data_IF_825428153217
#
_entry.id   IF_825428153217
#
_cell.length_a   1.000
_cell.length_b   1.000
_cell.length_c   1.000
_cell.angle_alpha   90.00
_cell.angle_beta   90.00
_cell.angle_gamma   90.00
#
_symmetry.space_group_name_H-M   'P 1'
#
loop_
_entity.id
_entity.type
_entity.pdbx_description
1 polymer ?
#
# COMPACT_ATOMS: atom_id res chain seq x y z
N UNK A 1 -30.11 32.32 21.87
CA UNK A 1 -28.82 31.95 20.67
C UNK A 1 -28.31 31.25 21.22
N UNK A 2 -28.35 29.70 21.76
CA UNK A 2 -27.50 28.77 22.58
C UNK A 2 -26.84 28.49 21.71
N UNK A 3 -25.07 28.89 22.75
CA UNK A 3 -23.57 28.06 21.81
C UNK A 3 -23.61 27.02 21.64
N UNK A 4 -24.08 26.29 20.84
CA UNK A 4 -23.92 24.99 20.13
C UNK A 4 -22.27 24.44 20.28
N UNK A 5 -21.70 24.78 21.36
CA UNK A 5 -20.17 23.99 21.48
C UNK A 5 -20.01 22.97 20.41
N UNK A 6 -19.27 23.36 19.68
CA UNK A 6 -19.12 21.94 18.81
C UNK A 6 -18.20 20.95 19.48
N UNK A 7 -19.17 19.48 19.13
CA UNK A 7 -19.14 18.03 20.09
C UNK A 7 -17.39 17.92 19.70
N UNK A 8 -17.13 17.49 20.47
CA UNK A 8 -15.49 17.22 20.96
C UNK A 8 -15.12 15.87 20.23
N UNK A 9 -14.37 16.39 19.36
CA UNK A 9 -14.55 14.55 18.34
C UNK A 9 -13.09 14.22 19.01
N UNK A 10 -13.28 12.72 18.46
CA UNK A 10 -11.96 12.28 19.21
C UNK A 10 -11.30 11.27 17.28
N UNK A 11 -10.22 11.22 16.40
CA UNK A 11 -9.78 10.79 15.74
C UNK A 11 -8.96 9.69 15.91
N UNK A 12 -10.05 8.17 16.02
CA UNK A 12 -9.41 7.27 15.97
C UNK A 12 -8.69 6.68 14.78
N UNK A 13 -7.08 6.31 14.79
CA UNK A 13 -6.71 5.81 13.60
C UNK A 13 -6.94 4.02 13.91
N UNK A 14 -7.01 3.80 13.06
CA UNK A 14 -7.11 2.45 13.06
C UNK A 14 -6.29 1.45 11.97
N UNK A 15 -5.06 0.71 12.13
CA UNK A 15 -4.56 0.14 10.99
C UNK A 15 -5.36 -1.57 10.63
N UNK A 16 -5.06 -1.93 9.33
CA UNK A 16 -6.05 -2.70 9.02
C UNK A 16 -5.63 -3.28 7.91
N UNK A 17 -5.14 -5.03 7.55
CA UNK A 17 -4.42 -5.36 6.27
C UNK A 17 -6.12 -5.45 5.24
N UNK A 18 -5.35 -5.59 3.92
CA UNK A 18 -6.43 -6.23 2.87
C UNK A 18 -5.82 -7.46 2.06
N UNK A 19 -6.15 -8.68 2.94
CA UNK A 19 -5.41 -9.78 2.42
C UNK A 19 -6.02 -10.50 1.08
N UNK A 20 -5.94 -12.08 1.17
CA UNK A 20 -6.54 -12.86 -0.05
C UNK A 20 -7.49 -12.67 -0.49
N UNK A 21 -8.84 -12.60 -1.30
CA UNK A 21 -9.39 -11.67 -1.97
C UNK A 21 -9.70 -10.92 -1.94
N UNK A 22 -9.72 -10.12 -0.85
CA UNK A 22 -9.85 -8.58 -0.85
C UNK A 22 -9.25 -7.70 -1.36
N UNK A 23 -8.33 -8.24 -1.92
CA UNK A 23 -6.72 -7.45 -3.05
C UNK A 23 -7.73 -7.19 -4.22
N UNK A 24 -8.72 -7.80 -4.89
CA UNK A 24 -9.35 -7.34 -5.80
C UNK A 24 -10.25 -6.56 -5.88
N UNK A 25 -10.76 -6.06 -4.28
CA UNK A 25 -11.60 -4.46 -4.45
C UNK A 25 -10.95 -3.31 -4.96
N UNK A 26 -11.70 -3.26 -5.74
CA UNK A 26 -11.56 -1.47 -5.78
C UNK A 26 -11.86 -0.28 -4.53
N UNK A 27 -11.25 0.61 -4.80
CA UNK A 27 -10.94 1.45 -3.91
C UNK A 27 -12.46 2.27 -3.21
N UNK A 28 -13.50 2.09 -4.09
CA UNK A 28 -14.64 2.63 -3.69
C UNK A 28 -15.40 1.35 -2.69
N UNK A 29 -15.04 0.16 -3.51
CA UNK A 29 -15.84 -1.24 -2.37
C UNK A 29 -15.28 -0.96 -1.04
N UNK A 30 -13.86 -0.86 -1.13
CA UNK A 30 -12.96 -0.77 0.17
C UNK A 30 -13.80 0.23 0.91
N UNK A 31 -13.85 1.26 0.43
CA UNK A 31 -14.43 2.37 1.54
C UNK A 31 -15.41 2.30 2.19
N UNK A 32 -16.95 1.45 1.25
CA UNK A 32 -17.96 1.13 1.45
C UNK A 32 -17.74 -0.47 2.72
N UNK A 33 -16.43 -1.11 2.49
CA UNK A 33 -16.76 -1.63 3.23
C UNK A 33 -15.93 -1.41 4.63
N UNK A 34 -15.61 -0.90 4.89
CA UNK A 34 -14.69 0.03 6.25
C UNK A 34 -16.46 0.65 6.35
N UNK A 35 -16.84 1.60 6.09
CA UNK A 35 -18.09 2.49 6.97
C UNK A 35 -18.82 1.17 7.08
N UNK A 36 -19.46 0.02 6.78
CA UNK A 36 -19.82 -0.87 7.16
C UNK A 36 -19.27 -1.79 8.25
N UNK A 37 -18.05 -1.47 8.63
CA UNK A 37 -17.71 -2.33 9.54
C UNK A 37 -17.96 -1.43 10.65
N UNK A 38 -17.62 0.08 10.81
CA UNK A 38 -17.56 0.57 11.43
C UNK A 38 -18.97 1.16 12.07
N UNK A 39 -19.84 0.71 11.20
CA UNK A 39 -21.31 0.59 11.50
C UNK A 39 -21.46 -0.43 12.31
N UNK A 40 -21.20 -1.52 11.72
CA UNK A 40 -21.35 -2.75 12.47
C UNK A 40 -21.16 -3.07 13.59
N UNK A 41 -19.77 -2.58 14.31
CA UNK A 41 -18.94 -2.36 15.20
C UNK A 41 -19.65 -1.51 16.29
N UNK A 42 -20.56 -0.87 15.91
CA UNK A 42 -21.97 -0.05 16.94
C UNK A 42 -20.85 1.56 17.59
N UNK A 43 -19.65 1.74 16.95
CA UNK A 43 -18.77 3.04 17.17
C UNK A 43 -20.00 3.98 17.05
N UNK A 44 -19.18 5.25 17.90
CA UNK A 44 -20.10 6.56 17.90
C UNK A 44 -19.28 7.50 16.87
N UNK A 45 -19.81 6.98 15.43
CA UNK A 45 -18.60 8.03 14.30
C UNK A 45 -19.84 9.17 14.08
N UNK A 46 -18.75 10.50 13.89
CA UNK A 46 -19.49 11.71 13.63
C UNK A 46 -19.85 11.96 11.96
N UNK A 47 -20.47 12.36 11.38
CA UNK A 47 -21.09 12.68 10.24
C UNK A 47 -20.90 13.84 9.95
N UNK A 48 -20.45 13.90 8.73
CA UNK A 48 -20.30 15.57 8.24
C UNK A 48 -21.65 16.38 7.91
N UNK A 49 -21.58 17.81 7.98
CA UNK A 49 -22.50 18.70 8.16
C UNK A 49 -23.02 18.84 6.30
N UNK A 50 -24.32 19.13 5.86
CA UNK A 50 -24.73 19.41 4.85
C UNK A 50 -25.93 18.52 4.72
N UNK A 51 -26.25 18.06 3.21
CA UNK A 51 -27.62 17.98 2.70
C UNK A 51 -27.31 16.71 2.36
N UNK A 52 -26.28 16.34 2.61
CA UNK A 52 -25.91 14.50 2.34
C UNK A 52 -24.48 13.87 3.45
N UNK A 53 -25.71 13.82 4.58
CA UNK A 53 -24.33 13.38 6.26
C UNK A 53 -24.04 11.94 5.48
N UNK A 54 -22.41 12.18 5.52
CA UNK A 54 -21.77 10.72 4.79
C UNK A 54 -20.84 10.74 6.49
N UNK A 55 -20.05 9.08 6.88
CA UNK A 55 -19.50 9.18 7.91
C UNK A 55 -18.16 10.01 7.74
N UNK A 56 -17.83 10.76 8.56
CA UNK A 56 -16.26 11.53 8.89
C UNK A 56 -15.75 10.51 8.85
N UNK A 57 -14.21 9.66 7.92
CA UNK A 57 -13.71 8.61 7.84
C UNK A 57 -12.22 9.55 6.65
N UNK A 58 -11.46 9.33 7.11
CA UNK A 58 -10.11 9.51 6.27
C UNK A 58 -9.49 8.03 5.91
N UNK A 59 -8.97 7.95 4.63
CA UNK A 59 -8.23 6.85 4.33
C UNK A 59 -6.92 7.02 3.92
N UNK A 60 -5.96 6.38 4.01
CA UNK A 60 -4.47 6.20 2.93
C UNK A 60 -4.69 6.34 1.70
N UNK A 61 -3.70 6.21 0.70
CA UNK A 61 -3.37 6.25 -0.56
C UNK A 61 -4.11 5.10 -1.05
N UNK A 62 -4.59 5.33 -2.22
CA UNK A 62 -5.53 3.56 -2.66
C UNK A 62 -5.01 2.80 -3.53
N UNK A 63 -5.11 1.79 -3.03
CA UNK A 63 -3.96 0.67 -3.80
C UNK A 63 -4.90 0.16 -4.99
N UNK A 64 -3.62 0.09 -6.13
CA UNK A 64 -4.13 -0.94 -7.28
C UNK A 64 -4.72 -1.98 -6.92
N UNK A 65 -6.03 -2.51 -7.95
CA UNK A 65 -6.48 -3.55 -8.01
C UNK A 65 -5.24 -4.73 -8.19
N UNK A 66 -5.31 -5.76 -7.66
CA UNK A 66 -4.55 -6.59 -7.28
C UNK A 66 -3.88 -6.74 -6.08
N UNK A 67 -3.40 -5.67 -5.56
CA UNK A 67 -2.38 -5.47 -4.72
C UNK A 67 -2.56 -6.19 -3.54
N UNK A 68 -2.36 -6.77 -2.76
CA UNK A 68 -2.91 -7.10 -0.78
C UNK A 68 -2.13 -5.81 -0.05
N UNK A 69 -2.07 -5.71 1.35
CA UNK A 69 -1.49 -4.84 1.74
C UNK A 69 -1.76 -5.48 3.24
N UNK A 70 -0.77 -5.60 4.41
CA UNK A 70 -0.42 -5.53 5.55
C UNK A 70 -0.52 -4.51 6.74
N UNK A 71 -0.31 -3.35 6.11
CA UNK A 71 -0.55 -2.05 6.36
C UNK A 71 -1.10 -1.25 6.26
N UNK A 72 -2.57 -0.78 5.77
CA UNK A 72 -3.61 -0.20 5.88
C UNK A 72 -3.76 0.41 6.91
N UNK A 73 -4.41 2.30 6.71
CA UNK A 73 -5.12 2.74 7.92
C UNK A 73 -6.08 3.86 7.42
N UNK A 74 -6.79 3.75 8.08
CA UNK A 74 -8.14 4.63 8.23
C UNK A 74 -8.55 5.29 9.51
N UNK A 75 -8.75 6.69 9.38
CA UNK A 75 -9.42 7.62 10.60
C UNK A 75 -10.46 7.83 10.84
N UNK A 76 -11.13 7.32 11.67
CA UNK A 76 -12.58 7.58 11.87
C UNK A 76 -12.81 8.43 13.03
N UNK A 77 -13.30 9.35 12.95
CA UNK A 77 -13.81 10.35 13.87
C UNK A 77 -15.07 10.30 14.71
N UNK A 78 -15.22 10.48 16.31
CA UNK A 78 -16.36 9.70 17.08
C UNK A 78 -16.57 11.07 18.35
N UNK A 79 -17.64 11.12 18.33
CA UNK A 79 -18.43 11.76 18.59
C UNK A 79 -18.31 11.64 20.09
N UNK A 80 -17.87 9.86 20.80
CA UNK A 80 -16.92 10.15 22.30
C UNK A 80 -16.41 9.08 22.28
N UNK A 81 -15.80 9.26 23.34
CA UNK A 81 -14.49 8.58 23.66
C UNK A 81 -14.55 7.45 23.64
N UNK A 82 -14.51 6.07 23.39
CA UNK A 82 -14.47 4.88 23.45
C UNK A 82 -12.94 4.94 23.51
N UNK A 83 -12.16 3.68 24.82
CA UNK A 83 -11.48 3.30 25.06
C UNK A 83 -10.59 2.37 23.78
N UNK A 84 -9.59 2.88 23.21
CA UNK A 84 -8.72 1.97 21.74
C UNK A 84 -8.97 0.41 21.84
N UNK A 85 -8.66 -0.53 22.66
CA UNK A 85 -8.58 -1.76 22.48
C UNK A 85 -10.04 -2.12 22.93
N UNK A 86 -11.11 -1.49 23.64
CA UNK A 86 -12.76 -2.19 23.10
C UNK A 86 -12.96 -1.23 21.60
N UNK A 87 -12.63 0.03 21.17
CA UNK A 87 -13.36 0.17 19.72
C UNK A 87 -12.33 -1.37 19.18
N UNK A 88 -10.96 -1.16 18.83
CA UNK A 88 -10.39 -2.17 18.08
C UNK A 88 -11.18 -3.95 18.22
N UNK A 89 -11.63 -4.12 19.27
CA UNK A 89 -12.14 -5.39 19.70
C UNK A 89 -13.37 -5.78 18.74
N UNK A 90 -14.35 -4.39 19.04
CA UNK A 90 -15.79 -4.00 17.99
C UNK A 90 -15.64 -4.23 17.08
N UNK A 91 -14.35 -3.46 16.64
CA UNK A 91 -14.05 -3.24 14.75
C UNK A 91 -13.64 -5.11 14.16
N UNK A 92 -12.82 -5.67 15.06
CA UNK A 92 -12.53 -7.05 14.88
C UNK A 92 -13.26 -7.59 14.62
N UNK A 93 -14.64 -7.90 15.35
CA UNK A 93 -15.82 -8.75 15.89
C UNK A 93 -16.80 -8.59 14.50
N UNK A 94 -17.21 -7.20 13.59
CA UNK A 94 -17.32 -6.86 12.86
C UNK A 94 -16.67 -6.75 11.66
N UNK A 95 -15.56 -7.22 11.46
CA UNK A 95 -14.83 -7.29 10.52
C UNK A 95 -14.70 -8.58 9.42
N UNK A 96 -14.39 -8.67 7.89
CA UNK A 96 -14.21 -9.86 7.65
C UNK A 96 -12.85 -10.45 7.77
N UNK A 97 -12.30 -12.01 8.02
CA UNK A 97 -11.16 -12.45 8.49
C UNK A 97 -9.96 -11.29 7.52
N UNK A 98 -10.05 -11.54 6.71
CA UNK A 98 -8.93 -10.84 5.50
C UNK A 98 -8.57 -9.34 5.83
N UNK A 99 -10.01 -8.71 6.20
CA UNK A 99 -9.61 -7.30 7.18
C UNK A 99 -9.94 -7.04 8.53
N UNK A 100 -9.54 -8.27 9.16
CA UNK A 100 -10.05 -7.70 10.74
C UNK A 100 -8.78 -6.89 10.93
N UNK A 101 -8.90 -5.45 11.61
CA UNK A 101 -8.29 -4.55 12.45
C UNK A 101 -7.08 -5.25 13.28
N UNK A 102 -5.69 -4.52 12.88
CA UNK A 102 -4.45 -5.21 13.92
C UNK A 102 -4.35 -4.15 14.76
N UNK A 103 -4.30 -2.79 14.63
CA UNK A 103 -4.56 -2.05 15.92
C UNK A 103 -4.95 -0.82 15.49
N UNK A 104 -5.42 0.13 17.12
CA UNK A 104 -6.34 1.22 17.03
C UNK A 104 -5.50 2.22 18.15
N UNK A 105 -5.78 3.29 17.83
CA UNK A 105 -4.90 4.16 18.76
C UNK A 105 -5.59 5.99 18.30
N UNK A 106 -5.42 6.45 19.65
CA UNK A 106 -5.92 7.88 19.47
C UNK A 106 -4.82 8.83 18.32
N UNK A 107 -5.17 9.57 17.56
CA UNK A 107 -4.20 10.96 17.29
C UNK A 107 -4.21 12.17 17.25
N UNK A 108 -3.95 12.90 17.30
CA UNK A 108 -4.44 14.21 17.28
C UNK A 108 -5.11 14.94 16.08
N UNK A 109 -6.14 15.44 16.41
CA UNK A 109 -6.86 16.18 15.25
C UNK A 109 -6.69 16.82 14.27
N UNK A 110 -5.63 17.95 15.04
CA UNK A 110 -4.93 18.43 13.69
C UNK A 110 -3.46 18.30 12.98
N UNK A 111 -3.65 16.49 13.03
CA UNK A 111 -2.15 15.61 12.99
C UNK A 111 -2.82 16.06 10.44
N UNK A 112 -2.08 15.63 9.99
CA UNK A 112 -2.36 16.11 8.75
C UNK A 112 -3.32 14.98 8.41
N UNK A 113 -3.91 15.10 7.36
CA UNK A 113 -4.84 13.59 6.68
C UNK A 113 -3.89 12.68 5.95
N UNK A 114 -4.18 11.37 6.41
CA UNK A 114 -3.16 10.23 6.19
C UNK A 114 -2.67 10.46 5.04
N UNK A 115 -3.02 10.85 3.77
CA UNK A 115 -2.97 11.01 2.35
C UNK A 115 -1.61 12.14 2.15
N UNK A 116 -1.85 12.80 3.07
CA UNK A 116 -0.52 14.05 3.02
C UNK A 116 0.40 13.54 4.66
N UNK A 117 0.13 12.60 5.11
CA UNK A 117 0.68 12.21 6.33
C UNK A 117 1.87 11.55 5.97
N UNK A 118 1.63 10.34 5.22
CA UNK A 118 2.50 9.17 4.85
C UNK A 118 3.04 9.92 3.93
N UNK A 119 4.09 9.36 3.59
CA UNK A 119 4.83 9.77 2.68
C UNK A 119 6.21 8.66 2.17
N UNK A 120 5.71 7.47 2.99
CA UNK A 120 6.61 6.17 2.35
C UNK A 120 5.99 5.19 2.34
N UNK A 121 6.16 4.23 1.64
CA UNK A 121 5.20 3.36 1.44
C UNK A 121 6.44 2.10 0.95
N UNK A 122 6.43 0.70 1.45
CA UNK A 122 7.30 -0.05 1.36
C UNK A 122 6.62 -1.12 0.76
N UNK A 123 6.96 -1.84 -0.40
CA UNK A 123 6.49 -2.92 -1.14
C UNK A 123 7.03 -4.40 -1.42
N UNK A 124 6.29 -4.99 -1.12
CA UNK A 124 7.26 -6.48 -1.13
C UNK A 124 6.10 -7.39 -2.19
N UNK A 125 6.97 -7.89 -3.08
CA UNK A 125 6.82 -8.19 -4.47
C UNK A 125 7.32 -9.90 -4.45
N UNK A 126 6.47 -11.44 -4.79
CA UNK A 126 7.58 -11.84 -5.00
C UNK A 126 6.59 -12.36 -6.67
N UNK A 127 7.88 -12.42 -7.54
CA UNK A 127 7.69 -12.68 -9.02
C UNK A 127 8.15 -14.16 -9.58
N UNK A 128 7.24 -14.65 -10.63
CA UNK A 128 7.41 -16.21 -10.65
C UNK A 128 7.84 -15.87 -12.26
N UNK A 129 9.13 -16.22 -12.87
CA UNK A 129 9.39 -16.38 -14.22
C UNK A 129 8.72 -17.34 -14.87
N UNK A 130 8.44 -17.24 -16.27
CA UNK A 130 8.18 -17.90 -17.34
C UNK A 130 9.51 -19.33 -17.86
N UNK A 131 9.20 -20.41 -17.72
CA UNK A 131 10.37 -21.47 -17.78
C UNK A 131 11.53 -21.49 -19.09
N UNK A 132 10.87 -20.44 -20.12
CA UNK A 132 11.33 -20.14 -21.61
C UNK A 132 12.50 -18.86 -21.32
N UNK A 133 12.58 -18.22 -19.61
CA UNK A 133 13.48 -17.08 -19.49
C UNK A 133 14.16 -17.50 -17.65
N UNK A 134 15.53 -17.02 -17.98
CA UNK A 134 16.37 -17.14 -16.80
C UNK A 134 16.63 -15.91 -16.25
N UNK A 135 16.50 -15.47 -15.12
CA UNK A 135 16.75 -14.21 -14.70
C UNK A 135 17.99 -14.37 -13.29
N UNK A 136 19.23 -13.73 -13.39
CA UNK A 136 20.25 -13.86 -12.65
C UNK A 136 19.81 -12.21 -11.55
N UNK A 137 20.56 -12.40 -10.75
CA UNK A 137 20.32 -11.32 -9.26
C UNK A 137 21.04 -10.14 -10.18
N UNK A 138 22.55 -10.76 -10.96
CA UNK A 138 23.28 -9.64 -11.54
C UNK A 138 22.61 -8.90 -12.90
N UNK A 139 21.70 -9.16 -13.59
CA UNK A 139 20.71 -8.71 -14.30
C UNK A 139 19.52 -7.86 -13.87
N UNK A 140 19.15 -8.32 -12.44
CA UNK A 140 18.14 -7.22 -11.89
C UNK A 140 19.02 -6.20 -11.68
N UNK A 141 20.03 -6.83 -10.54
CA UNK A 141 20.87 -5.23 -10.19
C UNK A 141 21.68 -4.44 -11.37
N UNK A 142 21.65 -4.96 -12.44
CA UNK A 142 21.90 -3.55 -13.68
C UNK A 142 20.91 -3.19 -14.78
N UNK A 143 19.64 -3.54 -14.17
CA UNK A 143 18.50 -3.01 -14.79
C UNK A 143 17.99 -1.47 -13.56
N UNK A 144 17.96 -2.07 -12.25
CA UNK A 144 18.10 -1.22 -11.45
C UNK A 144 18.65 -0.28 -11.13
N UNK A 145 19.95 -0.12 -11.25
CA UNK A 145 20.88 0.48 -11.05
C UNK A 145 20.77 1.37 -12.50
N UNK A 146 21.01 0.44 -13.91
CA UNK A 146 20.85 1.75 -14.71
C UNK A 146 19.95 2.94 -14.70
N UNK A 147 18.64 2.32 -14.47
CA UNK A 147 17.39 3.31 -13.95
C UNK A 147 17.17 4.46 -13.20
N UNK A 148 18.21 4.02 -12.10
CA UNK A 148 18.81 5.13 -11.26
C UNK A 148 19.88 6.19 -10.97
N UNK A 149 20.52 5.39 -11.76
CA UNK A 149 22.20 6.14 -12.34
C UNK A 149 21.16 7.27 -14.00
N UNK A 150 20.75 6.63 -14.27
CA UNK A 150 20.04 7.43 -15.62
C UNK A 150 19.06 8.44 -15.35
N UNK A 151 18.77 8.57 -14.24
CA UNK A 151 16.90 8.58 -13.99
C UNK A 151 16.19 8.82 -14.72
N UNK A 152 15.81 7.01 -14.84
CA UNK A 152 15.08 6.97 -15.78
C UNK A 152 13.95 7.30 -15.08
N UNK A 153 12.85 7.80 -16.70
CA UNK A 153 11.43 8.47 -16.51
C UNK A 153 10.89 7.26 -17.59
N UNK A 154 10.05 6.50 -16.96
CA UNK A 154 9.03 5.45 -17.38
C UNK A 154 7.69 5.66 -17.74
N UNK A 155 7.56 6.18 -19.20
CA UNK A 155 6.56 6.43 -19.89
C UNK A 155 5.01 5.59 -19.36
N UNK A 156 3.75 5.84 -19.08
CA UNK A 156 2.62 4.81 -18.92
C UNK A 156 1.32 5.74 -19.21
N UNK A 157 0.42 4.68 -19.57
CA UNK A 157 -0.49 5.55 -19.89
C UNK A 157 -1.91 5.15 -18.60
N UNK A 158 -2.48 5.82 -18.12
CA UNK A 158 -3.57 5.87 -17.09
C UNK A 158 -4.95 6.16 -17.44
N UNK A 159 -6.12 5.81 -18.09
CA UNK A 159 -7.05 6.16 -18.61
C UNK A 159 -6.43 6.68 -20.23
N UNK A 160 -7.06 8.21 -20.33
CA UNK A 160 -6.94 8.57 -21.58
C UNK A 160 -5.52 9.64 -21.58
N UNK A 161 -4.78 9.17 -19.88
CA UNK A 161 -3.60 10.44 -19.96
C UNK A 161 -2.51 9.32 -19.54
N UNK A 162 -0.95 10.39 -20.50
CA UNK A 162 -0.12 9.88 -20.29
C UNK A 162 0.56 10.34 -19.08
N UNK A 163 1.48 9.56 -18.47
CA UNK A 163 2.16 9.93 -16.96
C UNK A 163 3.60 8.81 -17.71
N UNK A 164 4.58 9.96 -16.82
CA UNK A 164 5.99 9.53 -16.31
C UNK A 164 5.77 9.12 -15.18
N UNK A 165 6.74 7.64 -14.81
CA UNK A 165 6.92 6.94 -13.35
C UNK A 165 8.57 7.76 -13.44
N UNK A 166 9.25 8.66 -12.40
CA UNK A 166 10.64 9.13 -12.01
C UNK A 166 11.16 8.04 -11.28
N UNK A 167 12.14 7.06 -11.89
CA UNK A 167 12.78 6.60 -10.64
C UNK A 167 13.38 6.95 -9.21
N UNK A 168 14.02 7.76 -9.73
CA UNK A 168 15.21 8.71 -8.93
C UNK A 168 14.04 9.53 -7.80
N UNK A 169 13.29 9.94 -8.26
CA UNK A 169 12.15 10.66 -7.06
C UNK A 169 11.65 9.68 -6.23
N UNK A 170 10.91 8.42 -6.74
CA UNK A 170 9.81 7.55 -6.44
C UNK A 170 10.65 6.76 -5.96
N UNK A 171 11.54 5.78 -6.24
CA UNK A 171 12.44 4.50 -5.91
C UNK A 171 13.36 5.35 -4.88
N UNK A 172 13.44 4.99 -3.89
CA UNK A 172 14.25 5.23 -2.99
C UNK A 172 15.33 4.44 -2.80
N UNK A 173 15.01 3.06 -2.66
CA UNK A 173 15.36 1.60 -2.66
C UNK A 173 14.77 0.67 -3.44
N UNK A 174 15.36 -0.58 -3.78
CA UNK A 174 15.31 -1.81 -3.91
C UNK A 174 16.38 -2.62 -4.14
N UNK A 175 15.92 -3.84 -3.02
CA UNK A 175 16.39 -4.76 -2.97
C UNK A 175 16.17 -6.26 -3.89
N UNK A 176 16.74 -6.97 -4.03
CA UNK A 176 16.23 -8.32 -4.66
C UNK A 176 16.68 -9.33 -4.14
N UNK A 177 16.41 -10.65 -4.84
CA UNK A 177 17.08 -11.90 -4.43
C UNK A 177 16.33 -12.65 -5.33
N UNK A 178 17.11 -13.52 -6.45
CA UNK A 178 16.69 -14.95 -7.33
C UNK A 178 16.84 -16.26 -6.14
N UNK A 179 15.31 -16.88 -6.40
CA UNK A 179 15.81 -18.14 -5.48
C UNK A 179 15.86 -19.28 -6.18
N UNK A 180 16.43 -20.13 -5.54
CA UNK A 180 17.49 -21.48 -6.80
C UNK A 180 16.17 -22.32 -7.48
N UNK A 181 14.80 -21.72 -7.16
CA UNK A 181 13.75 -22.41 -8.04
C UNK A 181 13.02 -21.15 -9.07
N UNK A 182 14.10 -20.23 -9.21
CA UNK A 182 13.62 -19.17 -10.82
C UNK A 182 12.77 -18.14 -10.19
N UNK A 183 12.34 -18.48 -8.37
CA UNK A 183 11.11 -17.01 -8.18
C UNK A 183 12.11 -15.91 -7.64
N UNK A 184 11.72 -14.57 -7.61
CA UNK A 184 12.26 -13.31 -7.52
C UNK A 184 11.50 -12.54 -6.32
N UNK A 185 12.02 -12.28 -5.20
CA UNK A 185 11.68 -11.68 -4.05
C UNK A 185 12.10 -10.16 -4.61
N UNK A 186 11.29 -9.14 -4.71
CA UNK A 186 12.25 -7.51 -4.65
C UNK A 186 11.37 -6.96 -3.41
N UNK A 187 11.63 -6.03 -2.72
CA UNK A 187 11.41 -5.37 -2.01
C UNK A 187 11.63 -3.37 -2.59
N UNK A 188 10.68 -2.78 -2.80
CA UNK A 188 10.75 -1.71 -2.80
C UNK A 188 10.63 -0.35 -1.97
N UNK A 189 11.28 0.41 -1.52
CA UNK A 189 10.99 1.50 -0.99
C UNK A 189 11.09 2.40 -1.77
N UNK A 190 9.83 3.11 -1.31
CA UNK A 190 8.92 4.46 -2.30
C UNK A 190 8.66 5.31 -1.30
N UNK A 191 8.99 6.46 -2.50
CA UNK A 191 8.37 7.51 -1.68
C UNK A 191 6.94 8.17 -2.30
N UNK A 192 6.00 8.86 -1.21
CA UNK A 192 4.36 9.03 -1.77
C UNK A 192 4.39 10.49 -0.90
N UNK A 193 3.91 11.60 -2.74
CA UNK A 193 3.53 13.03 -2.07
C UNK A 193 2.33 13.22 -3.44
N UNK A 194 2.06 14.69 -3.13
CA UNK A 194 1.32 15.05 -4.34
C UNK A 194 1.73 14.76 -5.97
N UNK A 195 2.86 15.01 -5.87
CA UNK A 195 3.33 14.24 -7.57
C UNK A 195 2.93 13.10 -7.70
N UNK A 196 3.08 12.12 -7.25
CA UNK A 196 2.67 10.86 -6.87
C UNK A 196 2.80 9.99 -6.26
N UNK A 197 1.99 8.54 -6.09
CA UNK A 197 2.90 7.22 -5.35
C UNK A 197 3.37 6.57 -6.33
N UNK A 198 4.22 5.83 -5.95
CA UNK A 198 4.68 4.56 -7.52
C UNK A 198 3.80 3.57 -7.07
N UNK A 199 3.43 2.44 -8.26
CA UNK A 199 2.85 2.04 -8.55
C UNK A 199 3.26 0.73 -8.93
N UNK A 200 2.96 -0.35 -8.37
CA UNK A 200 3.62 -1.30 -8.55
C UNK A 200 3.88 -1.92 -10.07
N UNK A 201 2.79 -2.56 -10.41
CA UNK A 201 2.13 -2.53 -11.35
C UNK A 201 3.47 -1.98 -12.23
N UNK A 202 3.42 -0.71 -12.67
CA UNK A 202 4.60 -0.16 -13.18
C UNK A 202 6.16 -0.45 -13.59
N UNK A 203 6.15 -0.84 -12.35
CA UNK A 203 7.64 -1.64 -12.09
C UNK A 203 7.82 -3.05 -12.60
N UNK A 204 6.72 -3.47 -12.20
CA UNK A 204 6.68 -5.14 -13.07
C UNK A 204 7.27 -4.80 -14.18
N UNK A 205 5.85 -4.00 -15.02
CA UNK A 205 5.95 -4.51 -16.68
C UNK A 205 7.02 -3.38 -17.21
N UNK A 206 7.62 -2.80 -16.45
CA UNK A 206 9.19 -1.90 -16.75
C UNK A 206 9.75 -2.86 -16.60
N UNK A 207 10.12 -4.34 -15.51
CA UNK A 207 11.47 -4.95 -15.70
C UNK A 207 10.97 -6.11 -16.51
N UNK A 208 9.71 -6.55 -16.76
CA UNK A 208 9.17 -7.68 -17.58
C UNK A 208 10.30 -7.16 -19.39
N UNK A 209 10.17 -5.91 -19.62
CA UNK A 209 10.07 -5.31 -20.48
C UNK A 209 12.09 -5.27 -20.85
N UNK A 210 12.97 -4.19 -19.39
CA UNK A 210 13.83 -4.28 -19.84
C UNK A 210 15.03 -6.00 -19.55
N UNK A 211 13.88 -6.78 -18.97
CA UNK A 211 14.93 -8.10 -18.76
C UNK A 211 14.84 -8.75 -20.33
N UNK A 212 13.90 -8.16 -21.08
CA UNK A 212 14.20 -8.07 -22.89
C UNK A 212 14.71 -7.59 -23.56
N UNK A 213 15.75 -6.57 -23.07
CA UNK A 213 16.43 -5.63 -23.74
C UNK A 213 15.41 -4.28 -24.23
N UNK A 214 14.18 -4.45 -23.57
CA UNK A 214 13.99 -3.08 -24.22
C UNK A 214 13.69 -1.90 -23.70
N UNK A 215 13.73 -0.89 -24.09
CA UNK A 215 13.26 0.78 -23.35
C UNK A 215 12.08 0.38 -22.68
N UNK A 216 12.05 0.70 -21.23
CA UNK A 216 10.47 0.73 -20.66
C UNK A 216 9.75 1.56 -21.05
N UNK A 217 8.50 1.28 -21.64
CA UNK A 217 7.08 2.00 -21.65
C UNK A 217 7.61 3.14 -23.60
N UNK A 218 8.69 2.65 -23.43
CA UNK A 218 8.77 3.94 -25.27
C UNK A 218 8.62 2.49 -26.09
N UNK A 219 9.47 1.08 -26.30
CA UNK A 219 9.28 0.15 -27.51
C UNK A 219 8.06 -0.56 -27.10
N UNK A 220 7.29 -0.40 -26.00
CA UNK A 220 6.11 -0.98 -25.92
C UNK A 220 5.92 -0.12 -24.53
N UNK A 221 4.32 0.02 -24.68
CA UNK A 221 3.48 0.71 -24.22
C UNK A 221 2.88 0.06 -22.66
N UNK A 222 3.22 0.32 -21.45
CA UNK A 222 2.75 0.46 -20.53
C UNK A 222 1.62 0.83 -19.79
N UNK A 223 0.19 0.17 -19.51
CA UNK A 223 -0.96 0.52 -19.41
C UNK A 223 -1.31 0.50 -17.45
N UNK A 224 -1.54 1.41 -17.04
CA UNK A 224 -1.51 1.75 -15.61
C UNK A 224 -3.37 0.54 -15.56
N UNK A 225 -3.48 -0.53 -15.51
CA UNK A 225 -4.72 -1.22 -15.33
C UNK A 225 -5.11 -2.08 -14.19
N UNK A 226 -3.84 -2.31 -12.98
CA UNK A 226 -3.78 -2.98 -11.89
C UNK A 226 -2.71 -3.90 -12.59
N UNK A 227 -4.09 -4.84 -13.14
CA UNK A 227 -3.26 -6.94 -13.82
C UNK A 227 -2.78 -6.39 -14.81
N UNK A 228 -1.33 -6.64 -14.77
CA UNK A 228 -0.59 -6.48 -16.09
C UNK A 228 -0.65 -8.10 -17.03
N UNK A 229 -0.09 -7.96 -18.33
CA UNK A 229 0.20 -8.71 -19.17
C UNK A 229 1.60 -8.87 -19.63
N UNK A 230 2.13 -10.12 -19.32
CA UNK A 230 4.06 -9.86 -18.99
C UNK A 230 4.31 -11.02 -20.01
N UNK A 231 5.66 -10.98 -20.65
CA UNK A 231 6.17 -12.06 -21.68
C UNK A 231 7.20 -13.12 -20.52
N UNK A 232 8.37 -12.23 -19.50
CA UNK A 232 9.28 -12.46 -19.45
C UNK A 232 8.58 -13.07 -17.75
N UNK A 233 7.47 -12.42 -17.17
CA UNK A 233 6.94 -12.87 -16.17
C UNK A 233 5.68 -13.76 -16.05
N UNK A 234 5.25 -14.69 -15.67
CA UNK A 234 4.16 -15.51 -15.62
C UNK A 234 3.19 -15.04 -14.51
N UNK A 235 3.18 -14.65 -13.83
CA UNK A 235 3.05 -14.36 -12.46
C UNK A 235 3.54 -13.00 -11.44
N UNK A 236 2.73 -12.55 -10.37
CA UNK A 236 3.35 -11.94 -9.50
C UNK A 236 2.62 -11.75 -8.24
N UNK A 237 3.00 -11.51 -7.13
CA UNK A 237 2.20 -11.63 -5.89
C UNK A 237 2.54 -10.29 -5.95
N UNK A 238 2.16 -9.18 -5.27
CA UNK A 238 2.81 -7.78 -4.99
C UNK A 238 1.48 -7.54 -3.26
N UNK A 239 2.17 -6.85 -2.18
CA UNK A 239 1.51 -6.15 -1.34
C UNK A 239 2.15 -5.14 -0.31
N UNK A 240 1.96 -4.10 -0.21
CA UNK A 240 2.00 -3.07 0.80
C UNK A 240 2.11 -3.55 1.79
N UNK A 241 3.78 -3.88 2.28
CA UNK A 241 3.93 -4.45 3.79
C UNK A 241 4.08 -3.36 4.96
N UNK A 242 4.68 -1.95 4.34
CA UNK A 242 4.90 -1.16 5.83
C UNK A 242 4.57 0.67 4.61
N UNK A 243 3.62 1.23 5.58
CA UNK A 243 3.54 3.05 5.02
C UNK A 243 4.11 3.95 6.72
N UNK A 244 5.11 4.89 5.89
CA UNK A 244 5.87 5.13 7.11
C UNK A 244 5.44 6.99 6.76
N UNK A 245 5.81 7.45 8.33
CA UNK A 245 6.06 9.02 8.70
C UNK A 245 7.31 9.58 8.31
N UNK A 246 7.89 9.84 7.55
CA UNK A 246 9.50 10.51 7.42
C UNK A 246 9.16 11.70 7.87
N UNK A 247 10.33 12.55 8.94
CA UNK A 247 9.97 13.91 9.42
C UNK A 247 11.21 14.42 9.11
N UNK A 248 12.32 13.78 8.72
CA UNK A 248 13.50 14.46 8.22
C UNK A 248 14.20 12.74 7.63
N UNK A 249 15.52 13.38 6.94
CA UNK A 249 16.31 12.13 6.46
C UNK A 249 17.03 11.26 7.59
N UNK A 250 16.48 11.33 8.78
CA UNK A 250 17.35 10.08 9.50
C UNK A 250 15.72 9.75 10.60
N UNK A 251 14.44 10.33 10.54
CA UNK A 251 13.70 9.91 11.14
C UNK A 251 12.44 9.84 10.58
N UNK A 252 12.22 8.60 10.95
CA UNK A 252 10.28 7.71 10.33
C UNK A 252 10.10 7.44 11.71
N UNK A 253 8.72 7.47 11.24
CA UNK A 253 7.74 6.72 12.75
C UNK A 253 6.45 6.19 11.76
N UNK A 254 6.37 5.24 12.55
CA UNK A 254 4.76 4.27 12.57
C UNK A 254 3.52 5.58 12.01
N UNK A 255 2.80 5.59 11.36
CA UNK A 255 1.19 6.14 12.03
C UNK A 255 0.50 5.93 13.19
N UNK A 256 1.17 4.41 13.66
CA UNK A 256 0.56 4.48 14.97
C UNK A 256 1.34 4.02 16.32
N UNK A 257 2.77 5.02 15.36
CA UNK A 257 4.15 4.95 17.00
C UNK A 257 4.52 3.67 17.07
N UNK A 258 4.10 2.82 16.54
CA UNK A 258 4.62 1.19 16.59
C UNK A 258 4.78 0.42 15.78
N UNK A 259 5.84 -0.83 15.41
CA UNK A 259 5.81 -1.70 14.63
C UNK A 259 4.53 -2.45 14.61
N UNK A 260 3.70 -3.25 13.78
CA UNK A 260 2.97 -4.10 13.72
C UNK A 260 3.16 -5.01 12.85
N UNK A 261 3.16 -5.87 13.86
CA UNK A 261 3.38 -7.68 13.49
C UNK A 261 2.60 -8.04 11.98
N UNK A 262 3.49 -8.70 11.25
CA UNK A 262 2.98 -9.28 9.79
C UNK A 262 1.69 -9.97 10.11
N UNK A 263 0.63 -9.87 9.59
CA UNK A 263 -0.46 -10.67 9.74
C UNK A 263 -0.10 -12.07 9.15
N UNK A 264 -1.02 -13.18 9.47
CA UNK A 264 -0.95 -14.49 9.14
C UNK A 264 -1.14 -14.06 7.64
N UNK A 265 -0.99 -15.06 6.57
CA UNK A 265 -1.52 -15.06 5.28
C UNK A 265 -0.85 -14.01 4.32
N UNK A 266 -0.89 -12.84 5.24
CA UNK A 266 0.58 -11.93 4.38
C UNK A 266 1.54 -12.20 3.58
N UNK A 267 2.30 -11.53 2.66
CA UNK A 267 2.98 -11.88 2.05
C UNK A 267 4.16 -11.87 2.61
N UNK A 268 4.30 -10.75 3.71
CA UNK A 268 5.40 -10.53 4.67
C UNK A 268 5.28 -11.91 5.60
N UNK A 269 4.78 -12.19 6.40
CA UNK A 269 4.72 -13.43 7.22
C UNK A 269 5.71 -14.75 5.77
N UNK A 270 5.00 -15.07 4.93
CA UNK A 270 5.29 -15.77 4.19
C UNK A 270 7.00 -15.40 3.62
N UNK A 271 7.47 -14.57 3.41
CA UNK A 271 8.89 -14.30 3.12
C UNK A 271 9.53 -14.56 4.10
N UNK A 272 9.27 -13.83 5.64
CA UNK A 272 10.00 -14.30 7.14
C UNK A 272 10.17 -15.75 6.90
N UNK A 273 9.16 -16.13 7.15
CA UNK A 273 9.31 -18.38 6.82
C UNK A 273 10.38 -18.40 5.90
N UNK A 274 10.17 -18.00 4.48
CA UNK A 274 11.08 -18.66 3.43
C UNK A 274 12.61 -17.93 3.96
N UNK A 275 12.63 -16.89 4.33
CA UNK A 275 14.06 -16.36 4.45
C UNK A 275 14.78 -16.66 5.79
N UNK A 276 13.77 -17.54 7.11
CA UNK A 276 14.15 -18.45 8.13
C UNK A 276 14.35 -19.91 7.84
N UNK A 277 13.80 -20.53 6.73
CA UNK A 277 14.14 -21.70 5.93
C UNK A 277 15.38 -22.10 5.09
N UNK A 278 15.90 -20.75 4.81
CA UNK A 278 17.33 -21.20 4.26
C UNK A 278 19.18 -20.55 5.10
N UNK A 279 18.58 -20.79 6.62
CA UNK A 279 19.45 -20.62 7.74
C UNK A 279 19.78 -22.11 7.98
#
# INVERSE_FOLDING_TARGET
>A
MTNVTEPTLFRLRVAYPKLGRLKYLGHLELIHTVEQIVRRAKLPYAVTQGFSPHMRIAYTSALPVGTSSAAEYFDVYLTELVPAEQALCQLQEAAPVDMRPLAAGYVELRRPALTAEINEVHYLLEVFVNPGFSVTDEALSQVFSGWYDQSAEIPYRRGKKTKSLDVRHLLKGCSHRVMPDGRIWLELNTRCDNEGSLRPEIIVAALDQALRGLEPGVDEEIVSTGIQKLMTISSYNVERCSQRIRIDDASEVHPLGHELEAPQGSLTARSAAEALSNL
#
